data_IF_568314031470
#
_entry.id   IF_568314031470
#
_cell.length_a   1.000
_cell.length_b   1.000
_cell.length_c   1.000
_cell.angle_alpha   90.00
_cell.angle_beta   90.00
_cell.angle_gamma   90.00
#
_symmetry.space_group_name_H-M   'P 1'
#
loop_
_entity.id
_entity.type
_entity.pdbx_description
1 polymer ?
#
# COMPACT_ATOMS: atom_id res chain seq x y z
N UNK A 1 -33.02 20.69 0.07
CA UNK A 1 -33.55 20.41 -1.22
C UNK A 1 -32.75 18.94 -1.53
N UNK A 2 -33.78 17.88 -1.21
CA UNK A 2 -33.23 16.40 -1.57
C UNK A 2 -32.23 16.00 -3.02
N UNK A 3 -31.51 15.41 -2.60
CA UNK A 3 -30.83 15.07 -3.95
C UNK A 3 -31.29 13.76 -4.14
N UNK A 4 -32.11 13.26 -4.40
CA UNK A 4 -32.60 12.10 -4.91
C UNK A 4 -32.68 12.30 -6.31
N UNK A 5 -31.45 11.71 -6.94
CA UNK A 5 -31.64 11.45 -8.49
C UNK A 5 -29.66 10.96 -8.98
N UNK A 6 -29.32 9.46 -9.04
CA UNK A 6 -28.40 8.79 -9.57
C UNK A 6 -29.28 7.58 -9.90
N UNK A 7 -30.53 7.36 -10.61
CA UNK A 7 -30.46 6.67 -11.31
C UNK A 7 -30.76 6.52 -12.94
N UNK A 8 -29.82 7.31 -13.20
CA UNK A 8 -29.43 6.79 -14.73
C UNK A 8 -28.94 5.37 -14.33
N UNK A 9 -29.21 4.30 -15.38
CA UNK A 9 -28.34 3.45 -14.96
C UNK A 9 -26.82 3.74 -14.95
N UNK A 10 -26.14 3.62 -14.08
CA UNK A 10 -25.14 4.04 -13.73
C UNK A 10 -24.55 2.56 -14.67
N UNK A 11 -24.07 2.84 -15.83
CA UNK A 11 -23.38 1.51 -16.60
C UNK A 11 -21.56 1.93 -16.23
N UNK A 12 -21.01 0.82 -15.72
CA UNK A 12 -19.85 1.23 -15.46
C UNK A 12 -19.24 1.14 -17.06
N UNK A 13 -18.56 1.68 -17.70
CA UNK A 13 -17.72 2.39 -18.78
C UNK A 13 -16.28 1.26 -18.63
N UNK A 14 -16.00 0.11 -19.73
CA UNK A 14 -14.63 -0.35 -19.88
C UNK A 14 -14.16 1.08 -19.57
N UNK A 15 -12.22 0.65 -18.74
CA UNK A 15 -11.46 1.48 -18.80
C UNK A 15 -11.51 3.31 -18.04
N UNK A 16 -12.72 3.65 -17.58
CA UNK A 16 -13.38 4.69 -17.12
C UNK A 16 -13.09 4.51 -15.47
N UNK A 17 -12.02 5.72 -14.78
CA UNK A 17 -12.93 5.68 -13.73
C UNK A 17 -14.02 6.57 -13.22
N UNK A 18 -14.63 5.90 -12.75
CA UNK A 18 -15.89 6.68 -11.95
C UNK A 18 -15.64 7.06 -10.48
N UNK A 19 -15.94 8.51 -10.22
CA UNK A 19 -15.41 8.70 -9.00
C UNK A 19 -16.64 9.08 -8.30
N UNK A 20 -16.97 8.11 -7.51
CA UNK A 20 -18.91 8.59 -6.11
C UNK A 20 -18.00 9.31 -5.06
N UNK A 21 -18.75 10.71 -4.91
CA UNK A 21 -18.22 11.18 -3.61
C UNK A 21 -19.36 11.11 -2.76
N UNK A 22 -19.08 10.95 -1.56
CA UNK A 22 -20.04 10.99 -0.44
C UNK A 22 -19.39 11.13 1.07
N UNK A 23 -20.39 12.12 1.71
CA UNK A 23 -20.14 12.67 3.10
C UNK A 23 -19.74 11.19 3.93
N UNK A 24 -19.24 11.11 4.83
CA UNK A 24 -19.32 10.41 6.07
C UNK A 24 -20.46 10.32 6.61
N UNK A 25 -20.71 8.90 6.42
CA UNK A 25 -21.83 8.55 7.54
C UNK A 25 -23.11 8.27 6.51
N UNK A 26 -22.72 8.43 4.95
CA UNK A 26 -23.67 8.93 3.67
C UNK A 26 -24.02 7.57 2.85
N UNK A 27 -23.50 6.32 3.61
CA UNK A 27 -23.43 5.12 2.88
C UNK A 27 -22.72 4.62 1.93
N UNK A 28 -21.48 4.91 1.80
CA UNK A 28 -20.05 4.41 0.68
C UNK A 28 -20.13 3.21 0.09
N UNK A 29 -20.34 2.81 1.80
CA UNK A 29 -20.08 0.92 1.22
C UNK A 29 -21.06 0.26 1.11
N UNK A 30 -22.56 1.04 1.42
CA UNK A 30 -23.88 0.40 0.94
C UNK A 30 -24.11 0.51 -0.16
N UNK A 31 -23.44 2.09 -1.11
CA UNK A 31 -23.76 2.13 -2.58
C UNK A 31 -22.79 1.34 -3.07
N UNK A 32 -21.52 0.74 -2.61
CA UNK A 32 -20.71 0.08 -3.37
C UNK A 32 -21.31 -1.64 -3.54
N UNK A 33 -21.54 -1.86 -1.96
CA UNK A 33 -22.49 -2.55 -2.23
C UNK A 33 -24.17 -2.70 -3.09
N UNK A 34 -24.55 -2.15 -3.31
CA UNK A 34 -25.94 -2.13 -4.24
C UNK A 34 -25.35 -2.18 -5.79
N UNK A 35 -24.05 -1.50 -6.03
CA UNK A 35 -23.60 -1.32 -7.58
C UNK A 35 -23.17 -3.01 -7.47
N UNK A 36 -22.58 -3.23 -7.16
CA UNK A 36 -22.11 -4.49 -7.54
C UNK A 36 -22.98 -5.64 -7.28
N UNK A 37 -24.43 -5.28 -6.44
CA UNK A 37 -25.45 -6.18 -6.77
C UNK A 37 -26.40 -6.23 -8.02
N UNK A 38 -26.18 -4.82 -8.76
CA UNK A 38 -26.82 -4.75 -10.37
C UNK A 38 -26.15 -5.22 -11.04
N UNK A 39 -25.01 -5.97 -10.49
CA UNK A 39 -23.84 -6.64 -11.57
C UNK A 39 -23.23 -7.81 -11.47
N UNK A 40 -24.25 -8.58 -11.74
CA UNK A 40 -24.16 -10.36 -10.72
C UNK A 40 -23.30 -11.07 -11.62
N UNK A 41 -22.95 -10.58 -13.21
CA UNK A 41 -22.45 -11.18 -14.12
C UNK A 41 -20.84 -10.96 -13.92
N UNK A 42 -20.27 -10.05 -13.38
CA UNK A 42 -19.23 -9.01 -13.38
C UNK A 42 -18.16 -9.58 -12.26
N UNK A 43 -16.76 -10.11 -12.17
CA UNK A 43 -15.82 -10.23 -10.91
C UNK A 43 -15.43 -8.84 -10.27
N UNK A 44 -15.96 -8.73 -9.51
CA UNK A 44 -15.39 -7.45 -8.79
C UNK A 44 -14.43 -7.45 -7.81
N UNK A 45 -14.01 -6.80 -7.67
CA UNK A 45 -12.60 -6.85 -6.80
C UNK A 45 -13.04 -4.98 -5.90
N UNK A 46 -13.50 -5.43 -4.37
CA UNK A 46 -13.48 -4.70 -3.61
C UNK A 46 -12.47 -4.57 -2.85
N UNK A 47 -11.61 -3.14 -2.82
CA UNK A 47 -10.51 -2.84 -1.83
C UNK A 47 -10.61 -1.71 -0.30
N UNK A 48 -10.28 -2.12 0.05
CA UNK A 48 -10.11 -1.16 1.56
C UNK A 48 -8.69 -0.63 2.23
N UNK A 49 -8.52 0.31 2.61
CA UNK A 49 -6.73 1.04 2.60
C UNK A 49 -6.59 -0.26 4.10
N UNK A 50 -7.36 0.49 5.20
CA UNK A 50 -7.63 -0.39 6.55
C UNK A 50 -8.34 -1.26 7.25
N UNK A 51 -7.45 -2.66 7.87
CA UNK A 51 -8.41 -2.88 8.43
C UNK A 51 -9.41 -2.58 9.37
N UNK A 52 -9.19 -2.16 9.82
CA UNK A 52 -9.90 -0.86 11.26
C UNK A 52 -11.25 -0.09 10.62
N UNK A 53 -11.27 0.54 9.38
CA UNK A 53 -11.98 1.26 8.84
C UNK A 53 -13.50 0.12 8.40
N UNK A 54 -13.05 -1.05 8.25
CA UNK A 54 -14.33 -2.28 8.10
C UNK A 54 -13.20 -3.26 8.58
N UNK A 55 -13.75 -4.46 9.97
CA UNK A 55 -13.62 -5.02 10.62
C UNK A 55 -14.19 -6.65 9.91
N UNK A 56 -14.73 -6.15 8.77
CA UNK A 56 -15.29 -7.45 8.09
C UNK A 56 -14.14 -7.55 7.16
N UNK A 57 -13.46 -6.24 6.85
CA UNK A 57 -12.17 -6.86 4.98
C UNK A 57 -11.32 -7.70 5.67
N UNK A 58 -11.38 -8.77 6.34
CA UNK A 58 -10.83 -9.88 6.37
C UNK A 58 -11.42 -10.35 5.47
N UNK A 59 -11.02 -11.73 4.53
CA UNK A 59 -10.89 -12.61 3.68
C UNK A 59 -12.18 -13.27 3.67
N UNK A 60 -12.64 -13.19 5.27
CA UNK A 60 -13.49 -14.61 5.57
C UNK A 60 -14.89 -13.80 5.82
N UNK A 61 -15.12 -12.34 6.04
CA UNK A 61 -16.42 -11.96 6.51
C UNK A 61 -17.15 -11.35 5.34
N UNK A 62 -17.28 -11.83 4.52
CA UNK A 62 -18.25 -11.67 2.85
C UNK A 62 -20.03 -10.84 3.29
N UNK A 63 -20.23 -10.20 4.85
CA UNK A 63 -21.46 -9.89 5.01
C UNK A 63 -21.58 -8.74 4.57
N UNK A 64 -22.65 -8.86 3.46
CA UNK A 64 -23.46 -7.93 2.81
C UNK A 64 -22.77 -7.19 1.58
N UNK A 65 -22.00 -8.05 0.69
CA UNK A 65 -21.49 -8.22 -0.45
C UNK A 65 -22.17 -9.32 -1.25
N UNK A 66 -22.24 -9.05 -2.29
CA UNK A 66 -22.77 -10.15 -3.35
C UNK A 66 -21.79 -11.24 -3.67
N UNK A 67 -21.82 -12.69 -3.93
CA UNK A 67 -21.00 -14.12 -3.92
C UNK A 67 -20.05 -13.65 -5.51
N UNK A 68 -20.68 -12.35 -6.29
CA UNK A 68 -19.62 -11.76 -7.68
C UNK A 68 -18.34 -10.92 -6.89
N UNK A 69 -18.58 -10.44 -5.49
CA UNK A 69 -17.31 -9.46 -4.94
C UNK A 69 -16.15 -10.11 -4.35
N UNK A 70 -14.82 -10.11 -4.48
CA UNK A 70 -13.77 -10.47 -3.80
C UNK A 70 -13.36 -9.22 -3.61
N UNK A 71 -13.35 -9.63 -1.84
CA UNK A 71 -12.83 -8.73 -0.83
C UNK A 71 -11.72 -8.74 -0.41
N UNK A 72 -10.59 -7.30 -1.08
CA UNK A 72 -9.41 -7.73 0.02
C UNK A 72 -8.39 -6.28 -0.11
N UNK A 73 -7.04 -6.37 1.02
CA UNK A 73 -6.46 -4.92 1.16
C UNK A 73 -5.41 -5.34 -0.06
N UNK A 74 -4.85 -3.67 -0.27
CA UNK A 74 -4.14 -3.60 -1.32
C UNK A 74 -2.72 -3.94 -0.41
N UNK A 75 -2.91 -4.47 0.92
CA UNK A 75 -1.49 -4.95 1.21
C UNK A 75 -2.11 -6.57 1.68
N UNK A 76 -3.10 -7.06 1.07
CA UNK A 76 -3.11 -8.81 1.45
C UNK A 76 -2.81 -9.02 -0.34
N UNK A 77 -3.46 -8.33 -1.10
CA UNK A 77 -3.06 -8.46 -2.56
C UNK A 77 -1.32 -8.99 -2.45
N UNK A 78 -0.75 -7.86 -2.01
CA UNK A 78 0.60 -7.40 -2.56
C UNK A 78 1.66 -8.18 -1.15
N UNK A 79 1.10 -8.67 -0.60
CA UNK A 79 1.77 -9.79 0.41
C UNK A 79 1.73 -11.39 -0.18
N UNK A 80 0.23 -11.74 -0.55
CA UNK A 80 0.67 -12.79 -1.35
C UNK A 80 1.02 -13.12 -2.56
N UNK A 81 1.45 -11.89 -3.07
CA UNK A 81 2.09 -11.93 -4.75
C UNK A 81 3.41 -11.93 -4.78
N UNK A 82 3.72 -11.23 -3.78
CA UNK A 82 5.47 -10.90 -3.16
C UNK A 82 6.05 -12.24 -2.44
N UNK A 83 4.71 -13.35 -2.20
CA UNK A 83 5.73 -14.80 -1.02
C UNK A 83 6.10 -13.87 0.01
N UNK A 84 5.85 -12.66 0.75
CA UNK A 84 6.00 -12.40 2.05
C UNK A 84 5.85 -13.49 3.14
N UNK A 85 6.53 -13.86 3.64
CA UNK A 85 6.75 -15.13 5.10
C UNK A 85 6.90 -14.10 6.37
N UNK A 86 6.10 -14.61 7.28
CA UNK A 86 6.77 -14.13 8.58
C UNK A 86 5.90 -13.52 9.37
N UNK A 87 5.97 -12.21 10.53
CA UNK A 87 5.19 -11.81 11.50
C UNK A 87 5.47 -10.33 10.92
N UNK A 88 4.65 -9.51 10.43
CA UNK A 88 4.89 -8.23 9.65
C UNK A 88 4.55 -7.37 10.66
N UNK A 89 6.02 -7.12 11.39
CA UNK A 89 6.13 -6.08 12.86
C UNK A 89 7.36 -5.01 12.11
N UNK A 90 6.55 -3.63 12.53
CA UNK A 90 7.57 -2.39 12.07
C UNK A 90 9.01 -2.66 12.69
N UNK A 91 10.14 -2.88 12.15
CA UNK A 91 11.50 -3.38 12.53
C UNK A 91 12.07 -2.72 13.75
N UNK A 92 12.45 -3.43 14.70
CA UNK A 92 12.93 -2.70 15.46
C UNK A 92 14.03 -1.62 15.66
N UNK A 93 13.92 -1.06 15.87
CA UNK A 93 14.79 0.33 15.51
C UNK A 93 16.26 -0.14 16.15
N UNK A 94 16.51 -0.57 17.04
CA UNK A 94 17.67 -1.47 17.95
C UNK A 94 18.40 -2.06 16.70
N UNK A 95 17.45 -3.27 16.12
CA UNK A 95 17.94 -4.35 14.53
C UNK A 95 18.23 -3.67 13.96
N UNK A 96 17.58 -2.61 13.48
CA UNK A 96 18.16 -1.28 12.16
C UNK A 96 19.43 -1.24 12.29
N UNK A 97 19.13 -0.60 13.32
CA UNK A 97 20.85 0.54 14.24
C UNK A 97 21.86 -0.69 13.58
N UNK A 98 21.83 -2.09 14.64
CA UNK A 98 22.75 -2.71 14.80
C UNK A 98 23.40 -3.29 13.29
N UNK A 99 21.94 -3.09 12.01
CA UNK A 99 22.76 -3.72 10.80
C UNK A 99 23.01 -2.30 10.05
N UNK A 100 22.79 -1.38 10.49
CA UNK A 100 23.47 0.10 9.63
C UNK A 100 24.89 0.11 10.46
N UNK A 101 24.92 -0.16 11.42
CA UNK A 101 26.24 0.30 11.96
C UNK A 101 27.55 -1.06 11.92
N UNK A 102 26.94 -2.13 11.36
CA UNK A 102 27.85 -3.18 10.96
C UNK A 102 28.24 -2.71 9.33
N UNK A 103 27.73 -2.01 8.55
CA UNK A 103 27.75 -1.57 7.54
C UNK A 103 28.57 -0.39 7.18
N UNK A 104 28.43 0.73 8.31
CA UNK A 104 29.25 2.18 8.40
C UNK A 104 30.68 1.92 8.70
N UNK A 105 30.54 0.70 10.16
CA UNK A 105 32.25 0.42 11.04
C UNK A 105 32.21 0.90 11.96
N UNK A 106 31.01 2.06 12.46
CA UNK A 106 30.94 2.98 13.95
C UNK A 106 29.78 2.93 14.63
N UNK A 107 29.37 3.25 15.76
CA UNK A 107 28.08 3.86 16.46
C UNK A 107 27.31 4.88 15.73
N UNK A 108 25.99 4.39 15.57
CA UNK A 108 25.18 5.45 15.18
C UNK A 108 24.10 5.48 16.72
N UNK A 109 23.23 7.02 16.52
CA UNK A 109 21.94 7.34 17.59
C UNK A 109 20.68 6.66 16.68
N UNK A 110 19.40 6.30 17.54
CA UNK A 110 18.71 6.51 17.08
C UNK A 110 17.68 7.43 15.98
N UNK A 111 18.37 8.82 16.20
CA UNK A 111 18.01 9.74 15.16
C UNK A 111 18.45 9.50 13.69
N UNK A 112 19.58 9.30 13.81
CA UNK A 112 20.10 8.79 12.38
C UNK A 112 19.13 7.10 12.02
N UNK A 113 18.91 6.36 12.32
CA UNK A 113 17.86 5.38 12.14
C UNK A 113 16.27 5.89 11.87
N UNK A 114 15.91 6.23 12.52
CA UNK A 114 14.92 7.79 12.27
C UNK A 114 14.86 8.27 10.74
N UNK A 115 16.12 8.39 10.54
CA UNK A 115 15.41 9.58 9.59
C UNK A 115 16.05 8.37 7.96
N UNK A 116 16.55 6.97 8.51
CA UNK A 116 16.84 6.14 7.31
C UNK A 116 15.65 5.53 6.78
N UNK A 117 14.98 5.03 8.06
CA UNK A 117 13.65 4.17 7.97
C UNK A 117 12.65 5.70 7.38
N UNK A 118 12.45 6.55 8.05
CA UNK A 118 11.57 7.82 7.25
C UNK A 118 12.12 7.81 5.67
N UNK A 119 12.98 7.71 5.48
CA UNK A 119 13.54 8.05 3.77
C UNK A 119 13.27 6.82 3.18
N UNK A 120 13.38 5.86 3.64
CA UNK A 120 13.11 4.34 3.16
C UNK A 120 10.89 4.23 2.98
N UNK A 121 10.92 5.32 3.93
CA UNK A 121 8.97 4.80 3.88
C UNK A 121 8.62 5.68 2.87
N UNK A 122 8.98 7.31 3.15
CA UNK A 122 8.46 8.34 1.66
C UNK A 122 8.77 7.73 0.69
N UNK A 123 9.84 6.61 0.06
CA UNK A 123 10.15 6.17 -1.31
C UNK A 123 8.97 4.94 -1.66
N UNK A 124 8.77 4.24 -0.17
CA UNK A 124 8.05 2.66 -0.41
C UNK A 124 6.60 3.36 -0.87
N UNK A 125 6.17 4.75 -0.17
CA UNK A 125 5.12 5.50 -0.34
C UNK A 125 4.58 6.40 -1.43
N UNK A 126 5.71 6.87 -2.36
CA UNK A 126 5.94 7.32 -3.13
C UNK A 126 5.50 6.70 -4.84
N UNK A 127 5.07 7.39 -5.97
CA UNK A 127 5.06 6.72 -6.80
C UNK A 127 6.24 6.49 -7.70
N UNK A 128 7.52 6.86 -7.31
CA UNK A 128 8.77 6.96 -7.90
C UNK A 128 9.02 5.39 -7.72
N UNK A 129 10.24 5.39 -9.07
CA UNK A 129 10.75 4.35 -9.42
C UNK A 129 11.92 3.78 -8.82
N UNK A 130 12.49 4.89 -8.26
CA UNK A 130 13.80 4.64 -7.87
C UNK A 130 13.88 5.77 -6.19
N UNK A 131 14.85 5.15 -5.24
CA UNK A 131 15.19 6.10 -4.40
C UNK A 131 15.76 7.33 -4.64
N UNK A 132 15.36 8.25 -4.04
CA UNK A 132 16.43 9.59 -4.41
C UNK A 132 16.74 10.70 -3.55
N UNK A 133 17.23 11.86 -3.70
CA UNK A 133 17.41 12.60 -2.74
C UNK A 133 16.06 13.47 -2.32
N UNK A 134 15.21 13.66 -3.27
CA UNK A 134 13.61 13.82 -2.73
C UNK A 134 12.97 13.06 -1.71
N UNK A 135 13.38 12.04 -1.29
CA UNK A 135 12.91 11.59 -0.26
C UNK A 135 13.34 11.55 1.19
N UNK A 136 14.70 12.27 0.97
CA UNK A 136 15.67 12.20 2.43
C UNK A 136 14.73 13.23 2.93
N UNK A 137 14.54 13.12 4.22
CA UNK A 137 13.73 13.63 5.72
C UNK A 137 14.83 14.56 5.31
N UNK A 138 15.06 15.78 4.95
CA UNK A 138 16.17 17.00 5.58
C UNK A 138 16.19 17.84 6.00
N UNK A 139 14.82 18.46 6.81
CA UNK A 139 14.32 18.36 7.72
C UNK A 139 15.08 17.94 9.31
N UNK A 140 14.49 16.84 9.45
CA UNK A 140 14.90 15.92 10.50
C UNK A 140 16.39 15.74 10.44
N UNK A 141 17.38 15.53 8.98
CA UNK A 141 18.59 15.56 8.80
C UNK A 141 19.55 17.15 9.24
N UNK A 142 18.57 18.12 9.37
CA UNK A 142 19.43 19.17 10.09
C UNK A 142 19.16 18.85 11.40
N UNK A 143 18.76 18.40 11.92
CA UNK A 143 18.51 18.05 13.62
C UNK A 143 19.56 17.00 14.08
N UNK A 144 20.31 16.34 13.29
CA UNK A 144 21.17 15.57 13.68
C UNK A 144 22.07 16.20 13.86
N UNK A 145 22.88 15.57 14.84
CA UNK A 145 24.68 15.94 15.12
C UNK A 145 25.13 16.22 13.32
N UNK A 146 26.53 17.04 13.94
CA UNK A 146 26.89 17.60 13.13
C UNK A 146 27.90 16.17 11.87
N UNK A 147 28.30 15.18 12.89
CA UNK A 147 29.17 13.94 12.44
C UNK A 147 28.37 13.20 11.37
N UNK A 148 26.73 13.08 11.59
CA UNK A 148 25.71 12.56 10.86
C UNK A 148 25.47 13.17 10.16
N UNK A 149 25.39 14.11 9.65
CA UNK A 149 24.65 15.17 8.39
C UNK A 149 25.23 14.69 7.28
N UNK A 150 26.34 14.31 7.28
CA UNK A 150 26.90 13.89 5.59
C UNK A 150 27.10 12.58 5.27
N UNK A 151 26.08 11.93 6.12
CA UNK A 151 25.36 10.44 5.97
C UNK A 151 24.91 10.19 4.68
N UNK A 152 24.97 9.10 3.55
CA UNK A 152 24.32 8.59 2.64
C UNK A 152 23.18 8.45 2.57
N UNK A 153 21.86 8.87 3.40
CA UNK A 153 20.74 8.75 3.54
C UNK A 153 19.89 7.68 2.33
N UNK A 154 19.95 8.04 1.38
CA UNK A 154 19.43 7.11 -0.10
C UNK A 154 20.37 5.97 0.51
N UNK A 155 21.57 5.95 0.37
CA UNK A 155 22.36 4.67 0.02
C UNK A 155 21.94 3.80 1.54
N UNK A 156 22.27 4.34 2.30
CA UNK A 156 21.77 4.02 3.73
C UNK A 156 20.07 3.43 3.69
N UNK A 157 18.81 3.94 2.94
CA UNK A 157 17.37 3.66 3.09
C UNK A 157 17.59 2.57 2.03
N UNK A 158 18.26 2.49 0.83
CA UNK A 158 18.12 1.81 -0.20
C UNK A 158 18.76 0.29 0.26
N UNK A 159 19.98 0.27 1.20
CA UNK A 159 20.25 -0.97 1.77
C UNK A 159 19.41 -1.29 2.89
N UNK A 160 18.81 -0.55 3.44
CA UNK A 160 17.56 -1.04 4.42
C UNK A 160 16.54 -2.13 3.97
N UNK A 161 16.14 -1.02 2.69
CA UNK A 161 15.02 -2.10 1.85
C UNK A 161 15.25 -3.45 0.93
N UNK A 162 16.58 -2.93 0.84
CA UNK A 162 17.35 -4.85 -0.31
C UNK A 162 17.21 -5.36 1.17
N UNK A 163 17.87 -5.32 2.02
CA UNK A 163 17.15 -6.06 3.22
C UNK A 163 16.06 -6.72 3.39
N UNK A 164 15.31 -5.81 3.62
CA UNK A 164 13.80 -6.14 3.85
C UNK A 164 13.08 -7.22 2.65
N UNK A 165 13.64 -6.97 1.15
CA UNK A 165 13.41 -8.10 0.33
C UNK A 165 14.23 -9.40 0.10
N UNK A 166 15.25 -8.96 0.62
CA UNK A 166 16.31 -10.38 0.47
C UNK A 166 15.70 -11.74 1.34
N UNK A 167 15.49 -12.75 0.46
CA UNK A 167 14.76 -14.04 1.16
C UNK A 167 15.89 -14.86 2.17
N UNK A 168 17.03 -14.17 2.33
CA UNK A 168 18.27 -15.04 2.88
C UNK A 168 18.71 -14.14 3.93
N UNK A 169 17.98 -12.49 4.56
CA UNK A 169 17.75 -11.39 5.76
C UNK A 169 16.85 -11.79 6.64
N UNK A 170 17.09 -12.74 7.10
CA UNK A 170 15.60 -12.98 8.21
C UNK A 170 16.05 -11.87 9.70
N UNK A 171 16.63 -10.95 9.65
CA UNK A 171 16.87 -10.04 10.55
C UNK A 171 15.85 -8.98 10.73
N UNK A 172 16.09 -7.98 9.02
CA UNK A 172 14.80 -7.00 9.23
C UNK A 172 13.59 -7.57 8.19
N UNK A 173 12.68 -7.75 8.95
CA UNK A 173 11.29 -7.67 8.68
C UNK A 173 10.96 -6.78 7.39
N UNK A 174 10.35 -7.05 6.69
CA UNK A 174 9.41 -6.23 5.72
C UNK A 174 7.92 -5.91 6.24
N UNK A 175 8.14 -4.30 6.12
CA UNK A 175 6.86 -3.90 6.71
C UNK A 175 5.57 -4.07 5.15
N UNK A 176 4.27 -3.00 5.89
CA UNK A 176 3.60 -2.78 4.94
C UNK A 176 3.73 -2.17 3.71
N UNK A 177 4.76 -0.83 3.93
CA UNK A 177 4.96 -0.43 2.98
C UNK A 177 5.50 -1.45 1.98
N UNK A 178 6.85 -2.21 2.08
CA UNK A 178 7.95 -2.62 1.40
C UNK A 178 7.31 -3.71 0.62
N UNK A 179 6.01 -4.77 0.87
CA UNK A 179 5.69 -5.31 -0.22
C UNK A 179 5.03 -4.74 -1.12
N UNK A 180 4.43 -3.44 -0.76
CA UNK A 180 3.81 -3.05 -1.70
C UNK A 180 4.47 -1.98 -2.62
N UNK A 181 5.98 -1.47 -2.11
CA UNK A 181 6.42 -0.85 -3.55
C UNK A 181 7.62 -1.87 -3.81
N UNK A 182 7.46 -3.50 -3.53
CA UNK A 182 7.83 -4.59 -4.61
C UNK A 182 6.85 -4.97 -5.34
N UNK A 183 5.44 -4.94 -5.12
CA UNK A 183 4.55 -5.42 -5.56
C UNK A 183 4.73 -4.63 -7.59
N UNK A 184 4.34 -3.04 -7.06
CA UNK A 184 4.38 -1.56 -8.27
C UNK A 184 5.57 -2.23 -8.98
N UNK A 185 6.77 -1.92 -8.32
CA UNK A 185 7.89 -1.92 -8.82
C UNK A 185 7.97 -3.60 -9.47
N UNK A 186 7.65 -5.05 -8.81
CA UNK A 186 7.68 -5.85 -9.86
C UNK A 186 6.84 -5.87 -11.45
N UNK A 187 5.75 -4.97 -11.27
CA UNK A 187 4.92 -5.29 -12.33
C UNK A 187 3.79 -6.00 -12.57
N UNK A 188 3.30 -6.50 -11.48
CA UNK A 188 2.45 -7.70 -11.62
C UNK A 188 1.03 -7.10 -11.54
N UNK A 189 -0.15 -8.04 -11.92
CA UNK A 189 -1.19 -7.92 -11.66
C UNK A 189 -1.89 -8.51 -10.63
N UNK A 190 -3.14 -7.34 -10.37
CA UNK A 190 -4.14 -7.84 -9.61
C UNK A 190 -4.91 -9.19 -10.27
N UNK A 191 -4.96 -10.40 -9.84
CA UNK A 191 -5.92 -11.51 -10.52
C UNK A 191 -6.64 -12.11 -9.74
N UNK A 192 -8.04 -12.65 -10.12
CA UNK A 192 -8.59 -13.36 -9.21
C UNK A 192 -8.58 -14.53 -9.16
N UNK A 193 -9.11 -15.72 -7.94
CA UNK A 193 -8.21 -16.85 -8.17
C UNK A 193 -8.17 -18.04 -9.25
N UNK A 194 -9.17 -17.70 -10.59
CA UNK A 194 -8.74 -18.42 -12.04
C UNK A 194 -7.54 -17.30 -12.74
N UNK A 195 -7.24 -16.69 -12.09
CA UNK A 195 -5.75 -16.06 -12.72
C UNK A 195 -5.97 -15.19 -14.18
N UNK A 196 -7.54 -14.78 -14.49
CA UNK A 196 -7.62 -13.70 -14.73
C UNK A 196 -7.40 -12.41 -13.76
N UNK A 197 -8.28 -10.88 -14.77
CA UNK A 197 -8.15 -9.64 -14.47
C UNK A 197 -9.56 -9.96 -13.57
N UNK A 198 -10.08 -8.71 -12.71
CA UNK A 198 -10.94 -8.39 -12.37
C UNK A 198 -11.93 -7.36 -13.54
N UNK A 199 -13.26 -7.70 -13.81
CA UNK A 199 -14.19 -6.81 -14.49
C UNK A 199 -14.26 -5.22 -14.13
N UNK A 200 -14.22 -4.98 -12.22
CA UNK A 200 -14.44 -3.74 -12.02
C UNK A 200 -13.50 -3.82 -10.94
N UNK A 201 -12.79 -2.72 -10.27
CA UNK A 201 -12.24 -2.55 -8.63
C UNK A 201 -13.19 -1.50 -8.16
N UNK A 202 -13.67 -1.16 -7.03
CA UNK A 202 -14.62 -0.56 -6.07
C UNK A 202 -13.45 -0.47 -4.94
N UNK A 203 -12.88 0.84 -4.89
CA UNK A 203 -11.90 1.53 -4.15
C UNK A 203 -13.04 2.36 -3.18
N UNK A 204 -13.12 2.07 -1.94
CA UNK A 204 -13.96 2.34 -0.39
C UNK A 204 -12.52 3.21 0.36
N UNK A 205 -13.15 4.44 0.53
CA UNK A 205 -11.78 5.43 1.38
C UNK A 205 -10.90 5.87 0.43
N UNK A 206 -11.26 6.16 -1.22
CA UNK A 206 -10.01 6.65 -1.79
C UNK A 206 -9.61 8.00 -1.75
N UNK A 207 -10.01 8.53 -0.50
CA UNK A 207 -9.42 9.72 -0.55
C UNK A 207 -8.32 9.65 0.41
N UNK A 208 -8.21 8.02 1.30
CA UNK A 208 -7.05 8.23 2.36
C UNK A 208 -5.61 7.39 1.03
N UNK A 209 -5.88 7.18 0.15
CA UNK A 209 -4.77 6.29 -0.83
C UNK A 209 -3.46 7.33 -1.16
N UNK A 210 -2.80 6.34 -0.60
CA UNK A 210 -0.99 6.90 -0.68
C UNK A 210 -1.13 6.80 -2.16
N UNK A 211 0.51 7.12 -2.75
CA UNK A 211 0.65 7.37 -4.28
C UNK A 211 1.16 6.20 -4.60
N UNK A 212 1.84 5.06 -4.12
CA UNK A 212 2.15 3.80 -4.42
C UNK A 212 0.93 3.21 -4.66
N UNK A 213 -0.26 2.96 -3.92
CA UNK A 213 -1.38 2.40 -4.15
C UNK A 213 -2.15 2.91 -5.20
N UNK A 214 -2.20 4.09 -5.93
CA UNK A 214 -2.71 4.76 -6.67
C UNK A 214 -2.10 3.94 -7.90
N UNK A 215 -0.99 3.55 -8.11
CA UNK A 215 -0.06 3.54 -8.98
C UNK A 215 -0.14 1.89 -9.16
N UNK A 216 -0.71 1.12 -8.36
CA UNK A 216 -1.16 0.22 -8.30
C UNK A 216 -2.51 -0.55 -8.56
N UNK A 217 -3.28 0.59 -8.37
CA UNK A 217 -4.45 0.61 -8.94
C UNK A 217 -4.51 1.06 -10.71
N UNK A 218 -3.87 2.12 -11.32
CA UNK A 218 -3.86 2.14 -12.08
C UNK A 218 -2.80 1.49 -13.26
N UNK A 219 -2.14 0.67 -12.83
CA UNK A 219 -1.67 -0.39 -13.63
C UNK A 219 -2.36 -1.65 -13.87
N UNK A 220 -3.58 -1.60 -13.16
CA UNK A 220 -4.59 -2.76 -13.81
C UNK A 220 -5.20 -2.70 -15.05
N UNK A 221 -4.59 -3.71 -16.46
CA UNK A 221 -6.30 -3.96 -17.56
C UNK A 221 -7.03 -3.29 -16.86
N UNK A 222 -7.78 -2.94 -17.96
CA UNK A 222 -9.12 -2.05 -17.96
C UNK A 222 -10.14 -2.52 -18.61
#
# INVERSE_FOLDING_TARGET
NIIQNVLSPFKPLPDVVHRITAFAGSGKTHTLRLLASAYPSLKILYLTFNRDDDPLASEKDNKGFPSNVVRQTTCSIARKETQAMGNFEEPRKKVVRDFLERRLGHSLNYKVVDVVLGTANAWMMSSDPELSEEHVRKGEVCELKPEFRALDFVKLAKALYDAMIDPHCHEISMTHSTYLKKFVLSGAEITCKSGGPFDAILLDEAQDVNMVTLQMLLAQPG
#
